data_IF_428915226723
#
_entry.id   IF_428915226723
#
_cell.length_a   1.000
_cell.length_b   1.000
_cell.length_c   1.000
_cell.angle_alpha   90.00
_cell.angle_beta   90.00
_cell.angle_gamma   90.00
#
_symmetry.space_group_name_H-M   'P 1'
#
loop_
_entity.id
_entity.type
_entity.pdbx_description
1 polymer ?
#
# COMPACT_ATOMS: atom_id res chain seq x y z
N UNK A 1 -0.35 -14.80 -39.21
CA UNK A 1 -1.87 -14.14 -38.68
C UNK A 1 -2.73 -14.35 -37.64
N UNK A 2 -2.59 -15.95 -37.83
CA UNK A 2 -3.62 -16.38 -35.83
C UNK A 2 -3.02 -15.87 -35.21
N UNK A 3 -1.70 -15.71 -34.87
CA UNK A 3 -0.97 -15.33 -33.20
C UNK A 3 -1.21 -13.64 -32.92
N UNK A 4 -1.83 -13.43 -34.16
CA UNK A 4 -2.00 -11.36 -34.24
C UNK A 4 -2.98 -11.27 -33.73
N UNK A 5 -4.15 -12.31 -34.40
CA UNK A 5 -5.74 -12.75 -33.60
C UNK A 5 -6.13 -12.72 -32.68
N UNK A 6 -4.87 -13.82 -31.83
CA UNK A 6 -4.38 -14.21 -30.51
C UNK A 6 -4.58 -13.22 -29.54
N UNK A 7 -3.51 -12.29 -29.78
CA UNK A 7 -3.16 -11.08 -29.21
C UNK A 7 -4.11 -9.74 -29.36
N UNK A 8 -4.98 -9.76 -30.14
CA UNK A 8 -5.76 -8.64 -30.16
C UNK A 8 -7.13 -9.34 -29.45
N UNK A 9 -7.37 -10.59 -29.12
CA UNK A 9 -8.48 -10.85 -28.28
C UNK A 9 -8.20 -11.24 -26.82
N UNK A 10 -7.05 -11.05 -26.33
CA UNK A 10 -6.54 -11.68 -24.85
C UNK A 10 -6.28 -10.27 -24.19
N UNK A 11 -5.76 -8.86 -25.16
CA UNK A 11 -5.64 -7.84 -24.73
C UNK A 11 -7.42 -6.99 -24.16
N UNK A 12 -8.41 -6.60 -24.26
CA UNK A 12 -9.86 -6.97 -23.73
C UNK A 12 -10.07 -7.20 -22.94
N UNK A 13 -9.41 -8.80 -22.52
CA UNK A 13 -9.92 -9.18 -21.17
C UNK A 13 -9.23 -8.65 -19.98
N UNK A 14 -8.61 -7.55 -20.28
CA UNK A 14 -7.62 -7.35 -18.99
C UNK A 14 -8.18 -5.75 -18.45
N UNK A 15 -8.37 -5.14 -19.58
CA UNK A 15 -9.27 -3.68 -19.03
C UNK A 15 -10.45 -3.94 -18.33
N UNK A 16 -10.34 -3.62 -16.99
CA UNK A 16 -11.56 -3.10 -16.06
C UNK A 16 -12.20 -4.70 -14.70
N UNK A 17 -10.43 -4.25 -14.40
CA UNK A 17 -11.42 -4.75 -13.29
C UNK A 17 -10.93 -3.35 -12.38
N UNK A 18 -11.73 -2.67 -12.43
CA UNK A 18 -12.05 -1.24 -11.20
C UNK A 18 -11.91 -2.12 -9.84
N UNK A 19 -10.56 -2.12 -9.11
CA UNK A 19 -10.78 -3.08 -7.77
C UNK A 19 -12.08 -2.25 -7.00
N UNK A 20 -12.99 -3.32 -7.17
CA UNK A 20 -14.01 -3.46 -5.93
C UNK A 20 -13.09 -4.22 -4.90
N UNK A 21 -12.24 -3.47 -3.86
CA UNK A 21 -12.05 -4.15 -2.83
C UNK A 21 -13.23 -4.08 -2.14
N UNK A 22 -13.54 -5.79 -1.59
CA UNK A 22 -14.55 -6.07 -0.82
C UNK A 22 -15.15 -5.42 0.11
N UNK A 23 -16.96 -6.14 -0.17
CA UNK A 23 -17.81 -5.87 0.82
C UNK A 23 -18.26 -5.24 2.23
N UNK A 24 -19.12 -4.48 2.83
CA UNK A 24 -20.34 -3.54 2.01
C UNK A 24 -19.31 -1.99 2.43
N UNK A 25 -18.22 -1.67 3.04
CA UNK A 25 -17.77 -0.08 3.32
C UNK A 25 -18.04 0.44 1.79
N UNK A 26 -19.15 0.57 1.16
CA UNK A 26 -19.50 1.91 0.33
C UNK A 26 -19.60 3.19 1.20
N UNK A 27 -17.68 4.12 1.26
CA UNK A 27 -17.64 4.96 1.64
C UNK A 27 -18.37 6.09 1.91
N UNK A 28 -19.59 6.20 2.76
CA UNK A 28 -20.54 7.22 2.62
C UNK A 28 -19.54 7.77 2.94
N UNK A 29 -19.04 9.13 2.62
CA UNK A 29 -18.64 10.03 3.60
C UNK A 29 -17.74 10.82 3.00
N UNK A 30 -16.75 10.67 1.78
CA UNK A 30 -15.61 10.90 1.44
C UNK A 30 -16.06 12.26 0.99
N UNK A 31 -14.77 13.46 1.40
CA UNK A 31 -14.67 14.48 0.79
C UNK A 31 -15.48 15.09 -0.66
N UNK A 32 -14.27 14.22 -1.38
CA UNK A 32 -14.27 14.04 -2.78
C UNK A 32 -16.09 13.96 -3.56
N UNK A 33 -17.25 13.80 -2.46
CA UNK A 33 -18.32 13.82 -2.86
C UNK A 33 -19.26 15.01 -2.67
N UNK A 34 -18.39 15.41 -2.00
CA UNK A 34 -19.38 17.11 -1.23
C UNK A 34 -18.58 18.10 -2.53
N UNK A 35 -19.70 19.30 -2.27
CA UNK A 35 -19.56 20.37 -3.40
C UNK A 35 -19.27 21.60 -2.07
N UNK A 36 -18.67 22.41 -2.16
CA UNK A 36 -18.76 23.40 -1.76
C UNK A 36 -20.62 24.66 -2.04
N UNK A 37 -20.38 24.33 -3.22
CA UNK A 37 -21.88 25.18 -3.07
C UNK A 37 -23.09 24.28 -3.12
N UNK A 38 -22.68 22.85 -2.61
CA UNK A 38 -24.18 22.30 -1.68
C UNK A 38 -24.88 22.90 -0.98
N UNK A 39 -26.19 23.52 -1.13
CA UNK A 39 -26.90 23.91 -0.37
C UNK A 39 -27.27 23.88 0.99
N UNK A 40 -26.63 22.37 2.13
CA UNK A 40 -26.62 22.50 3.21
C UNK A 40 -25.43 21.45 3.08
N UNK A 41 -24.95 21.41 4.46
CA UNK A 41 -24.15 21.03 4.91
C UNK A 41 -24.36 19.50 5.75
N UNK A 42 -25.31 19.18 5.18
CA UNK A 42 -25.18 17.70 5.49
C UNK A 42 -24.07 16.45 4.77
N UNK A 43 -23.92 17.16 3.66
CA UNK A 43 -22.67 16.51 3.06
C UNK A 43 -21.42 16.43 3.56
N UNK A 44 -21.21 17.57 4.31
CA UNK A 44 -19.72 17.90 5.18
C UNK A 44 -20.31 17.12 6.56
N UNK A 45 -21.48 16.77 7.39
CA UNK A 45 -21.36 16.32 8.27
C UNK A 45 -21.07 14.69 8.29
N UNK A 46 -21.39 14.27 7.54
CA UNK A 46 -21.26 13.08 7.17
C UNK A 46 -19.98 12.97 6.96
N UNK A 47 -19.33 13.69 5.73
CA UNK A 47 -17.51 13.96 5.83
C UNK A 47 -17.06 14.12 7.62
N UNK A 48 -17.68 14.75 8.11
CA UNK A 48 -16.52 14.96 9.65
C UNK A 48 -17.23 13.49 10.46
N UNK A 49 -18.33 13.11 10.74
CA UNK A 49 -18.50 11.64 11.56
C UNK A 49 -17.39 10.52 10.82
N UNK A 50 -17.44 10.58 9.63
CA UNK A 50 -16.25 9.60 8.86
C UNK A 50 -14.74 9.86 9.13
N UNK A 51 -14.45 11.02 9.48
CA UNK A 51 -13.15 11.31 10.31
C UNK A 51 -12.70 11.30 11.21
N UNK A 52 -14.32 11.54 12.22
CA UNK A 52 -14.16 11.07 13.40
C UNK A 52 -14.13 9.67 13.99
N UNK A 53 -14.91 8.75 13.24
CA UNK A 53 -14.98 7.56 13.33
C UNK A 53 -13.02 6.69 12.63
N UNK A 54 -12.82 7.17 11.91
CA UNK A 54 -11.70 7.15 11.46
C UNK A 54 -10.70 7.13 12.47
N UNK A 55 -10.32 8.07 12.85
CA UNK A 55 -9.31 8.64 13.79
C UNK A 55 -9.77 7.92 15.32
N UNK A 56 -10.68 7.80 15.40
CA UNK A 56 -10.99 6.97 16.70
C UNK A 56 -10.41 5.73 16.65
N UNK A 57 -11.00 4.68 15.39
CA UNK A 57 -10.49 3.61 15.15
C UNK A 57 -8.81 3.47 14.65
N UNK A 58 -7.85 4.36 14.32
CA UNK A 58 -6.29 4.28 14.57
C UNK A 58 -5.97 4.33 15.97
N UNK A 59 -6.66 5.22 16.39
CA UNK A 59 -6.58 5.21 18.07
C UNK A 59 -6.59 3.89 18.87
N UNK A 60 -7.66 3.16 18.10
CA UNK A 60 -8.08 1.94 19.19
C UNK A 60 -6.85 1.08 18.52
N UNK A 61 -6.34 1.54 17.24
CA UNK A 61 -5.47 0.39 16.69
C UNK A 61 -3.91 0.41 17.44
N UNK A 62 -3.61 1.74 17.47
CA UNK A 62 -2.46 2.17 18.03
C UNK A 62 -2.12 1.52 19.34
N UNK A 63 -3.39 1.84 20.35
CA UNK A 63 -3.64 1.49 21.86
C UNK A 63 -3.79 -0.32 21.78
N UNK A 64 -4.15 -1.39 20.76
CA UNK A 64 -4.00 -2.37 20.70
C UNK A 64 -2.75 -3.10 20.23
N UNK A 65 -2.03 -2.59 19.28
CA UNK A 65 -0.68 -2.56 18.37
C UNK A 65 0.41 -2.81 19.71
N UNK A 66 0.20 -1.54 20.67
CA UNK A 66 1.47 -1.01 21.41
C UNK A 66 1.13 -2.57 22.47
N UNK A 67 -0.37 -2.76 23.29
CA UNK A 67 -0.56 -3.87 24.18
C UNK A 67 0.22 -5.10 23.59
N UNK A 68 -0.17 -5.30 22.43
CA UNK A 68 0.43 -6.73 21.58
C UNK A 68 1.86 -6.64 21.71
N UNK A 69 2.34 -5.68 21.35
CA UNK A 69 4.06 -5.22 21.49
C UNK A 69 4.58 -5.86 22.55
N UNK A 70 4.32 -4.83 23.84
CA UNK A 70 4.62 -5.26 25.12
C UNK A 70 4.77 -6.58 25.65
N UNK A 71 3.33 -7.40 25.37
CA UNK A 71 3.01 -8.54 25.75
C UNK A 71 3.49 -9.67 24.90
N UNK A 72 4.35 -9.26 23.56
CA UNK A 72 5.02 -10.27 22.90
C UNK A 72 6.09 -9.82 23.59
N UNK A 73 7.18 -8.47 23.64
CA UNK A 73 8.40 -8.57 24.47
C UNK A 73 8.33 -9.22 25.67
N UNK A 74 7.66 -9.35 26.92
CA UNK A 74 7.50 -10.06 28.03
C UNK A 74 7.30 -11.20 27.97
N UNK A 75 6.42 -12.00 26.97
CA UNK A 75 6.33 -13.51 26.29
C UNK A 75 8.09 -13.96 26.30
N UNK A 76 9.07 -13.09 25.19
CA UNK A 76 10.09 -13.30 24.84
C UNK A 76 11.47 -12.77 26.09
N UNK A 77 11.41 -12.22 26.75
CA UNK A 77 11.53 -12.27 27.96
C UNK A 77 11.39 -11.61 29.34
N UNK A 78 11.17 -12.09 30.21
CA UNK A 78 10.38 -12.25 31.14
C UNK A 78 11.36 -11.33 32.31
N UNK A 79 12.47 -11.20 32.50
CA UNK A 79 12.87 -10.08 32.65
C UNK A 79 13.11 -8.71 32.42
N UNK A 80 12.42 -8.46 31.63
CA UNK A 80 11.69 -6.94 30.96
C UNK A 80 11.08 -5.99 31.98
N UNK A 81 11.76 -4.94 32.47
CA UNK A 81 10.87 -3.98 33.21
C UNK A 81 9.75 -3.58 32.18
N UNK A 82 8.43 -3.75 32.45
CA UNK A 82 7.30 -3.61 31.71
C UNK A 82 6.92 -1.90 31.92
N UNK A 83 7.40 -1.56 32.83
CA UNK A 83 6.67 0.07 33.28
C UNK A 83 7.90 0.75 32.55
N UNK A 84 9.33 0.48 32.42
CA UNK A 84 10.57 1.22 31.65
C UNK A 84 10.20 1.47 30.24
N UNK A 85 9.77 -0.15 29.52
CA UNK A 85 9.53 -0.22 27.97
C UNK A 85 8.08 0.50 27.80
N UNK A 86 7.12 0.57 28.58
CA UNK A 86 5.96 1.55 28.70
C UNK A 86 5.97 3.09 28.58
N UNK A 87 7.09 3.38 29.15
CA UNK A 87 7.27 5.11 29.41
C UNK A 87 8.18 5.51 28.08
N UNK A 88 9.22 4.25 27.87
CA UNK A 88 9.88 4.60 26.84
C UNK A 88 9.00 4.64 25.22
N UNK A 89 8.29 3.81 25.17
CA UNK A 89 6.97 3.95 23.83
C UNK A 89 6.06 5.61 23.95
N UNK A 90 6.02 5.59 25.43
CA UNK A 90 5.26 7.40 25.34
C UNK A 90 6.34 8.17 25.06
N UNK A 91 7.35 7.96 25.26
CA UNK A 91 8.71 9.33 25.30
C UNK A 91 8.82 9.30 23.30
N UNK A 92 8.94 7.79 22.97
CA UNK A 92 9.14 7.97 21.36
C UNK A 92 7.49 8.12 20.54
N UNK A 93 6.76 7.63 21.19
CA UNK A 93 5.25 8.27 20.55
C UNK A 93 4.91 9.67 20.20
N UNK A 94 5.53 10.32 21.60
CA UNK A 94 5.49 12.18 21.58
C UNK A 94 6.29 12.41 20.36
N UNK A 95 7.36 12.15 20.61
CA UNK A 95 8.67 12.35 19.93
C UNK A 95 8.25 12.49 18.19
N UNK A 96 7.97 11.02 17.89
CA UNK A 96 7.47 11.05 17.04
C UNK A 96 6.15 11.90 16.13
N UNK A 97 5.29 11.76 17.09
CA UNK A 97 4.35 12.59 16.99
C UNK A 97 4.58 14.21 16.08
N UNK A 98 5.16 14.69 17.44
CA UNK A 98 5.82 15.80 17.37
C UNK A 98 6.54 16.41 15.91
N UNK A 99 7.32 15.04 15.61
CA UNK A 99 8.23 15.28 14.24
C UNK A 99 7.67 14.78 12.82
N UNK A 100 5.85 14.40 13.12
CA UNK A 100 5.65 14.64 11.88
C UNK A 100 4.60 15.98 11.83
N UNK A 101 4.02 16.20 13.21
CA UNK A 101 3.65 17.47 13.21
C UNK A 101 4.14 18.93 12.20
N UNK A 102 6.01 18.65 12.63
CA UNK A 102 6.94 19.80 11.90
C UNK A 102 6.87 19.52 10.65
N UNK A 103 7.20 18.03 10.15
CA UNK A 103 7.54 17.93 9.01
C UNK A 103 6.31 18.01 8.03
N UNK A 104 5.41 17.97 8.41
CA UNK A 104 4.06 18.50 7.67
C UNK A 104 3.98 19.81 7.45
N UNK A 105 4.91 20.86 8.16
CA UNK A 105 4.40 22.19 8.37
C UNK A 105 5.81 22.98 7.03
N UNK A 106 6.73 21.69 6.93
CA UNK A 106 7.71 21.85 5.87
C UNK A 106 7.77 21.37 4.45
N UNK A 107 6.68 20.63 3.82
CA UNK A 107 6.23 20.69 2.72
C UNK A 107 5.09 21.63 2.02
N UNK A 108 4.38 22.57 2.91
CA UNK A 108 3.64 23.63 2.22
C UNK A 108 3.92 25.10 2.46
N UNK A 109 5.34 25.41 2.14
CA UNK A 109 6.44 26.13 1.80
C UNK A 109 5.76 27.10 0.36
N UNK A 110 5.15 27.22 0.23
CA UNK A 110 4.90 28.17 -1.04
C UNK A 110 3.72 29.38 -0.62
N UNK A 111 3.40 29.15 0.07
CA UNK A 111 2.66 30.81 0.66
C UNK A 111 3.05 31.01 2.35
N UNK A 112 3.34 32.54 2.17
CA UNK A 112 4.38 33.21 3.43
C UNK A 112 3.76 33.41 4.92
N UNK A 113 2.19 32.89 5.00
CA UNK A 113 1.43 33.25 6.39
C UNK A 113 0.98 31.62 6.85
N UNK A 114 1.98 30.50 6.64
CA UNK A 114 1.12 29.48 7.71
C UNK A 114 2.66 28.91 8.81
N UNK A 115 2.86 29.29 9.54
CA UNK A 115 3.33 29.15 11.06
C UNK A 115 2.20 28.45 11.46
N UNK A 116 1.87 27.49 11.23
CA UNK A 116 0.50 26.59 12.08
C UNK A 116 0.96 24.97 12.13
N UNK A 117 1.72 24.60 13.27
CA UNK A 117 1.30 23.11 13.43
C UNK A 117 0.32 22.98 13.90
N UNK A 118 -0.17 22.22 13.15
CA UNK A 118 -1.77 21.29 12.85
C UNK A 118 -1.80 20.83 14.36
N UNK A 119 -1.51 20.25 15.09
CA UNK A 119 -2.10 20.06 16.43
C UNK A 119 -0.93 20.82 17.23
N UNK A 120 -0.99 21.39 18.49
CA UNK A 120 -0.60 22.48 19.66
C UNK A 120 0.34 20.79 20.32
N UNK A 121 1.53 21.15 20.90
CA UNK A 121 2.12 20.33 21.38
C UNK A 121 2.00 19.50 22.49
N UNK A 122 0.68 20.81 23.20
CA UNK A 122 0.13 20.08 24.32
C UNK A 122 -0.93 18.79 24.03
N UNK A 123 -1.40 19.29 22.83
CA UNK A 123 -2.77 18.34 22.43
C UNK A 123 -1.74 16.96 22.21
N UNK A 124 -0.41 16.88 21.79
CA UNK A 124 0.01 15.78 21.31
C UNK A 124 0.43 15.06 22.51
N UNK A 125 1.41 15.90 23.56
CA UNK A 125 1.44 15.60 24.63
C UNK A 125 -0.03 14.73 25.09
N UNK A 126 -0.88 15.45 25.47
CA UNK A 126 -1.75 15.02 26.51
C UNK A 126 -2.95 13.32 25.80
N UNK A 127 -3.28 13.64 24.38
CA UNK A 127 -3.44 12.25 23.39
C UNK A 127 -2.75 11.51 23.71
N UNK A 128 -1.28 11.32 23.62
CA UNK A 128 -0.23 10.31 23.69
C UNK A 128 -0.56 9.58 25.23
N UNK A 129 -0.31 10.81 25.89
CA UNK A 129 -0.40 10.10 27.35
C UNK A 129 -1.58 9.44 27.50
N UNK A 130 -2.81 9.57 27.40
CA UNK A 130 -4.19 9.46 27.25
C UNK A 130 -4.11 7.97 26.55
N UNK A 131 -3.43 7.89 25.49
CA UNK A 131 -3.25 6.64 24.70
C UNK A 131 -2.44 5.40 25.65
N UNK A 132 -1.56 5.71 25.88
CA UNK A 132 -0.67 5.10 26.50
C UNK A 132 -0.77 4.48 27.70
N UNK A 133 -1.61 5.52 28.52
CA UNK A 133 -2.50 5.36 30.21
C UNK A 133 -3.35 3.74 29.72
N UNK A 134 -4.16 4.16 28.39
CA UNK A 134 -4.99 3.06 28.45
C UNK A 134 -4.26 1.36 27.69
N UNK A 135 -2.66 1.21 26.99
CA UNK A 135 -2.03 0.38 27.07
C UNK A 135 -1.35 -0.16 28.39
N UNK A 136 -1.18 0.71 29.31
CA UNK A 136 -0.50 0.36 30.77
C UNK A 136 -1.97 -0.41 31.40
N UNK A 137 -2.80 0.00 31.24
CA UNK A 137 -4.28 -0.66 32.18
C UNK A 137 -4.27 -1.98 31.20
N UNK A 138 -4.70 -2.17 30.00
CA UNK A 138 -4.64 -2.94 29.46
C UNK A 138 -3.70 -4.58 29.31
N UNK A 139 -2.36 -3.57 29.81
CA UNK A 139 -0.93 -5.21 29.69
C UNK A 139 -1.36 -5.51 30.95
N UNK A 140 -1.64 -4.91 31.90
CA UNK A 140 -1.68 -5.64 33.42
C UNK A 140 -3.38 -6.49 33.45
N UNK A 141 -4.22 -6.23 32.57
CA UNK A 141 -5.39 -7.11 32.80
C UNK A 141 -5.61 -8.55 32.44
N UNK A 142 -4.59 -8.61 31.46
CA UNK A 142 -3.95 -10.05 30.60
C UNK A 142 -4.18 -9.93 29.63
N UNK A 143 -3.22 -11.22 28.69
CA UNK A 143 -2.59 -11.42 27.41
C UNK A 143 -3.85 -11.54 26.88
N UNK A 144 -5.06 -10.34 26.49
CA UNK A 144 -5.99 -11.06 25.73
C UNK A 144 -5.09 -10.73 23.93
N UNK A 145 -5.08 -12.08 23.51
CA UNK A 145 -4.93 -11.84 21.83
C UNK A 145 -6.00 -11.00 21.42
N UNK A 146 -5.26 -9.74 20.95
CA UNK A 146 -6.23 -9.15 20.68
C UNK A 146 -5.50 -9.61 18.77
N UNK A 147 -6.57 -10.04 17.83
CA UNK A 147 -6.45 -9.91 16.90
C UNK A 147 -6.04 -8.35 16.29
N UNK A 148 -5.11 -8.10 16.28
CA UNK A 148 -4.88 -6.66 15.24
C UNK A 148 -5.27 -7.29 13.78
N UNK A 149 -6.25 -6.30 13.94
CA UNK A 149 -7.03 -5.91 12.58
C UNK A 149 -6.10 -4.98 11.85
N UNK A 150 -4.96 -6.15 10.94
CA UNK A 150 -4.36 -5.06 10.30
C UNK A 150 -5.05 -4.50 9.08
N UNK A 151 -5.22 -3.35 8.96
CA UNK A 151 -5.90 -1.79 7.88
C UNK A 151 -5.74 -2.60 6.32
N UNK A 152 -6.91 -3.34 6.07
CA UNK A 152 -7.12 -4.02 4.67
C UNK A 152 -6.25 -3.35 3.81
N UNK A 153 -4.96 -3.09 3.52
CA UNK A 153 -4.11 -2.01 3.10
C UNK A 153 -2.70 -1.90 3.24
N UNK A 154 -1.91 -2.74 4.22
CA UNK A 154 -0.62 -2.85 4.32
C UNK A 154 -0.06 -4.21 3.80
N UNK A 155 -0.85 -5.01 3.13
CA UNK A 155 -0.18 -5.93 1.55
C UNK A 155 -1.56 -6.23 1.01
N UNK A 156 -1.07 -5.52 0.12
CA UNK A 156 -2.18 -6.13 -1.06
C UNK A 156 -1.32 -7.46 -1.46
N UNK A 157 -2.31 -8.40 -1.21
CA UNK A 157 -2.24 -10.12 -2.05
C UNK A 157 -1.23 -9.70 -2.98
N UNK A 158 -0.03 -9.66 -3.04
CA UNK A 158 0.96 -9.60 -4.52
C UNK A 158 0.33 -11.19 -5.05
N UNK A 159 -0.42 -11.95 -5.02
CA UNK A 159 -0.68 -13.04 -5.87
C UNK A 159 -0.82 -12.81 -7.22
N UNK A 160 -1.75 -11.94 -7.61
CA UNK A 160 -2.48 -11.47 -8.32
C UNK A 160 -1.60 -10.85 -9.75
N UNK A 161 -0.75 -9.96 -9.21
CA UNK A 161 0.16 -9.44 -10.07
C UNK A 161 1.69 -10.66 -10.43
N UNK A 162 1.92 -11.18 -9.37
CA UNK A 162 3.01 -12.53 -9.53
C UNK A 162 2.41 -13.82 -10.48
N UNK A 163 1.25 -13.55 -10.46
CA UNK A 163 0.71 -14.75 -11.54
C UNK A 163 0.68 -14.28 -12.77
N UNK A 164 0.14 -12.58 -12.76
CA UNK A 164 0.54 -12.09 -14.04
C UNK A 164 1.95 -12.10 -15.06
N UNK A 165 2.86 -11.66 -14.19
CA UNK A 165 4.18 -11.96 -14.80
C UNK A 165 4.83 -13.29 -14.84
N UNK A 166 4.26 -14.03 -14.12
CA UNK A 166 4.68 -15.63 -14.77
C UNK A 166 4.05 -15.89 -16.02
N UNK A 167 2.75 -15.18 -15.77
CA UNK A 167 2.12 -15.83 -17.56
C UNK A 167 2.86 -15.33 -18.62
N UNK A 168 3.05 -13.91 -18.36
CA UNK A 168 3.56 -12.84 -19.31
C UNK A 168 5.15 -13.51 -19.67
N UNK A 169 6.19 -13.82 -18.52
CA UNK A 169 7.26 -14.65 -19.18
C UNK A 169 7.09 -15.26 -19.58
N UNK A 170 6.29 -16.40 -19.35
CA UNK A 170 6.20 -18.02 -19.86
C UNK A 170 5.73 -17.65 -21.23
N UNK A 171 4.53 -16.70 -21.95
CA UNK A 171 4.18 -16.43 -22.98
C UNK A 171 5.41 -15.63 -23.86
N UNK A 172 6.08 -15.18 -23.39
CA UNK A 172 7.17 -14.03 -24.18
C UNK A 172 8.55 -15.40 -24.54
N UNK A 173 8.82 -15.93 -23.37
CA UNK A 173 9.10 -17.06 -23.76
C UNK A 173 9.40 -18.38 -24.74
N UNK A 174 7.98 -18.86 -24.82
CA UNK A 174 7.44 -19.46 -25.67
C UNK A 174 7.78 -18.95 -27.45
N UNK A 175 6.92 -17.59 -27.54
CA UNK A 175 7.01 -17.11 -28.32
C UNK A 175 8.75 -17.08 -28.79
N UNK A 176 9.75 -16.58 -28.29
CA UNK A 176 10.80 -16.13 -28.71
C UNK A 176 11.52 -18.10 -29.01
N UNK A 177 11.32 -18.78 -28.60
CA UNK A 177 11.44 -20.22 -29.04
C UNK A 177 10.63 -20.76 -29.90
N UNK A 178 9.77 -20.19 -30.39
CA UNK A 178 8.82 -20.30 -31.93
C UNK A 178 9.50 -19.64 -32.90
N UNK A 179 9.61 -18.28 -32.63
CA UNK A 179 9.70 -16.87 -33.81
C UNK A 179 12.02 -17.47 -33.88
N UNK A 180 12.56 -17.38 -33.10
CA UNK A 180 13.92 -17.59 -33.40
C UNK A 180 14.73 -18.68 -34.59
N UNK A 181 14.30 -19.70 -34.26
CA UNK A 181 14.47 -20.65 -35.36
C UNK A 181 13.75 -20.66 -36.39
N UNK A 182 12.79 -20.08 -36.33
CA UNK A 182 12.18 -19.72 -37.89
C UNK A 182 13.08 -18.59 -38.45
N UNK A 183 13.57 -17.58 -38.05
CA UNK A 183 14.33 -16.39 -38.30
C UNK A 183 15.77 -17.02 -39.22
N UNK A 184 16.06 -17.93 -38.04
CA UNK A 184 17.25 -18.46 -39.03
C UNK A 184 17.53 -19.71 -39.56
N UNK A 185 16.59 -20.02 -39.69
CA UNK A 185 16.07 -21.21 -40.98
C UNK A 185 16.04 -20.54 -41.70
N UNK A 186 15.73 -19.22 -42.10
CA UNK A 186 14.78 -18.64 -43.52
C UNK A 186 16.45 -17.85 -43.82
N UNK A 187 17.19 -17.33 -42.93
CA UNK A 187 18.05 -16.62 -42.73
C UNK A 187 19.31 -17.75 -43.62
N UNK A 188 19.45 -18.67 -43.19
CA UNK A 188 19.95 -19.85 -43.57
C UNK A 188 19.91 -20.25 -44.96
N UNK A 189 18.40 -20.42 -45.41
CA UNK A 189 18.00 -20.85 -46.82
C UNK A 189 18.40 -19.74 -47.61
N UNK A 190 18.54 -18.15 -47.20
CA UNK A 190 18.55 -17.19 -48.14
C UNK A 190 20.13 -17.17 -48.43
N UNK A 191 21.10 -17.05 -47.69
CA UNK A 191 22.91 -17.63 -48.08
C UNK A 191 22.63 -18.55 -48.99
N UNK A 192 22.45 -19.59 -48.19
CA UNK A 192 22.50 -20.74 -49.51
C UNK A 192 21.93 -20.55 -50.56
N UNK A 193 20.91 -19.97 -50.96
CA UNK A 193 20.74 -19.45 -52.44
C UNK A 193 21.41 -18.45 -52.85
N UNK A 194 21.70 -17.94 -52.52
CA UNK A 194 22.73 -16.27 -52.85
C UNK A 194 24.23 -17.25 -53.23
N UNK A 195 24.41 -18.26 -52.70
CA UNK A 195 26.32 -18.45 -52.99
C UNK A 195 25.72 -19.40 -54.32
N UNK A 196 24.89 -20.41 -54.42
CA UNK A 196 24.27 -20.93 -55.88
C UNK A 196 24.17 -19.88 -57.24
N UNK A 197 23.84 -18.95 -57.27
CA UNK A 197 23.44 -17.94 -58.38
C UNK A 197 24.70 -17.69 -58.51
N UNK A 198 26.18 -17.85 -58.47
CA UNK A 198 27.05 -17.34 -59.15
C UNK A 198 27.83 -18.40 -60.09
N UNK A 199 27.58 -18.00 -61.40
CA UNK A 199 28.09 -19.00 -62.45
C UNK A 199 29.79 -18.41 -62.66
N UNK A 200 30.31 -19.09 -62.67
CA UNK A 200 32.06 -19.41 -62.67
C UNK A 200 31.73 -18.83 -64.48
N UNK A 201 32.38 -17.64 -64.51
CA UNK A 201 32.69 -17.01 -66.00
C UNK A 201 34.13 -17.60 -65.97
N UNK A 202 35.05 -18.33 -66.37
CA UNK A 202 36.22 -18.96 -66.45
C UNK A 202 36.27 -18.18 -68.02
N UNK A 203 37.36 -17.18 -67.54
CA UNK A 203 38.12 -16.90 -69.14
C UNK A 203 38.92 -17.85 -69.39
#
# INVERSE_FOLDING_TARGET
MLIIICFLFSVPLIYSQSTTTSPPYKVDGCSSHCRKTDKDLSCWEKTLSFYEQTVLGEMQNFVIIQTNMVNLQRKLDSTINTSNLIDQMEHNSVKALTKANSDMENDWNDDEDNERNVLEPDTIQTTVHALIENVRRLTTQSIQKFDSFCPIGCEEPFGIWRYLFFASAGLNAALAVAVVPFVFLRAKRDHDNSSSAEPMIKK
#
